data_IF_439915477148
#
_entry.id   IF_439915477148
#
_cell.length_a   1.000
_cell.length_b   1.000
_cell.length_c   1.000
_cell.angle_alpha   90.00
_cell.angle_beta   90.00
_cell.angle_gamma   90.00
#
_symmetry.space_group_name_H-M   'P 1'
#
loop_
_entity.id
_entity.type
_entity.pdbx_description
1 polymer ?
#
# COMPACT_ATOMS: atom_id res chain seq x y z
N UNK A 1 -15.55 8.89 16.22
CA UNK A 1 -14.92 8.14 16.59
C UNK A 1 -13.94 8.67 17.76
N UNK A 2 -13.68 7.47 18.02
CA UNK A 2 -13.05 7.89 19.57
C UNK A 2 -11.69 8.34 18.90
N UNK A 3 -11.25 9.05 19.97
CA UNK A 3 -9.56 9.27 20.11
C UNK A 3 -8.97 8.01 20.13
N UNK A 4 -9.10 6.88 20.27
CA UNK A 4 -8.89 5.62 20.67
C UNK A 4 -8.20 4.92 19.22
N UNK A 5 -9.51 5.21 18.16
CA UNK A 5 -9.23 4.66 16.53
C UNK A 5 -8.34 5.78 16.31
N UNK A 6 -8.18 6.75 16.14
CA UNK A 6 -7.47 7.79 15.08
C UNK A 6 -5.96 7.45 15.87
N UNK A 7 -5.70 7.18 17.53
CA UNK A 7 -4.66 6.98 18.31
C UNK A 7 -4.09 5.73 17.34
N UNK A 8 -4.66 4.35 17.18
CA UNK A 8 -4.24 3.37 16.51
C UNK A 8 -4.03 3.21 14.94
N UNK A 9 -4.62 4.61 14.35
CA UNK A 9 -4.24 4.68 13.47
C UNK A 9 -2.91 5.49 13.12
N UNK A 10 -3.02 6.36 13.76
CA UNK A 10 -1.47 7.17 14.00
C UNK A 10 -0.34 6.42 14.28
N UNK A 11 -0.23 5.33 14.55
CA UNK A 11 0.75 4.49 14.98
C UNK A 11 1.23 3.11 13.97
N UNK A 12 0.32 3.47 12.80
CA UNK A 12 0.90 2.77 11.79
C UNK A 12 1.79 3.39 10.58
N UNK A 13 2.71 2.70 10.29
CA UNK A 13 3.88 2.75 9.36
C UNK A 13 3.21 2.71 8.13
N UNK A 14 3.18 3.66 6.97
CA UNK A 14 3.13 3.34 5.61
C UNK A 14 4.51 3.81 4.52
N UNK A 15 4.75 2.55 3.88
CA UNK A 15 5.96 2.70 2.89
C UNK A 15 5.58 3.33 1.74
N UNK A 16 5.69 4.54 1.02
CA UNK A 16 5.15 5.29 -0.02
C UNK A 16 6.09 5.21 -1.17
N UNK A 17 5.90 4.43 -2.31
CA UNK A 17 6.73 3.84 -3.24
C UNK A 17 6.41 4.60 -4.54
N UNK A 18 6.97 5.35 -5.11
CA UNK A 18 6.87 6.38 -6.25
C UNK A 18 7.85 7.20 -6.43
N UNK A 19 8.10 7.16 -7.77
CA UNK A 19 9.41 7.71 -8.35
C UNK A 19 9.02 9.46 -8.81
N UNK A 20 7.98 9.87 -8.86
CA UNK A 20 7.43 11.65 -9.14
C UNK A 20 7.66 12.10 -8.01
N UNK A 21 8.80 13.18 -7.90
CA UNK A 21 8.97 13.80 -6.93
C UNK A 21 7.86 13.93 -6.27
N UNK A 22 6.95 15.21 -7.38
CA UNK A 22 6.16 16.08 -6.83
C UNK A 22 4.75 15.44 -5.84
N UNK A 23 4.32 14.54 -6.55
CA UNK A 23 3.31 13.66 -6.14
C UNK A 23 3.91 12.77 -5.22
N UNK A 24 5.03 12.40 -4.68
CA UNK A 24 5.50 11.83 -3.49
C UNK A 24 5.38 12.42 -2.14
N UNK A 25 5.72 14.18 -2.22
CA UNK A 25 5.55 14.65 -1.57
C UNK A 25 4.37 15.07 -0.98
N UNK A 26 3.52 15.17 -2.15
CA UNK A 26 1.91 15.20 -1.44
C UNK A 26 1.22 14.22 -0.35
N UNK A 27 2.04 13.15 -1.07
CA UNK A 27 1.61 12.12 -0.71
C UNK A 27 2.05 11.54 1.01
N UNK A 28 3.30 12.28 1.10
CA UNK A 28 3.81 11.96 2.80
C UNK A 28 3.35 13.43 3.14
N UNK A 29 3.44 14.42 2.83
CA UNK A 29 2.66 15.24 4.08
C UNK A 29 0.99 15.46 4.22
N UNK A 30 0.22 14.37 3.26
CA UNK A 30 -1.17 14.19 3.37
C UNK A 30 -0.82 13.32 4.38
N UNK A 31 -0.12 11.74 4.98
CA UNK A 31 -0.32 11.11 5.29
C UNK A 31 0.17 11.19 6.97
N UNK A 32 1.62 12.43 6.48
CA UNK A 32 1.84 12.93 7.63
C UNK A 32 0.85 13.75 8.94
N UNK A 33 -0.10 14.21 7.91
CA UNK A 33 -1.79 15.36 8.05
C UNK A 33 -1.88 14.10 9.00
N UNK A 34 -2.35 12.97 8.65
CA UNK A 34 -3.43 11.96 9.23
C UNK A 34 -2.50 11.44 10.39
N UNK A 35 -1.12 11.42 10.64
CA UNK A 35 -0.58 10.98 11.51
C UNK A 35 0.26 9.87 11.22
N UNK A 36 -0.09 9.46 10.19
CA UNK A 36 1.06 8.09 9.98
C UNK A 36 2.18 7.98 10.25
N UNK A 37 3.05 7.53 10.40
CA UNK A 37 4.81 7.49 10.54
C UNK A 37 4.73 7.05 9.02
N UNK A 38 5.87 7.73 8.25
CA UNK A 38 5.73 7.59 6.69
C UNK A 38 7.05 7.16 6.24
N UNK A 39 7.88 6.31 5.55
CA UNK A 39 8.89 5.74 4.77
C UNK A 39 8.47 6.13 3.24
N UNK A 40 9.39 6.27 2.64
CA UNK A 40 9.32 6.51 1.25
C UNK A 40 10.87 5.80 0.43
N UNK A 41 10.44 5.47 -1.31
CA UNK A 41 11.41 4.58 -1.67
C UNK A 41 11.09 5.22 -3.27
N UNK A 42 11.72 5.87 -4.41
CA UNK A 42 11.91 6.42 -5.16
C UNK A 42 11.94 5.25 -6.29
N UNK A 43 12.54 4.21 -5.69
CA UNK A 43 12.75 2.93 -6.96
C UNK A 43 11.95 1.32 -6.10
N UNK A 44 12.32 0.46 -7.33
CA UNK A 44 11.82 -1.01 -7.04
C UNK A 44 12.87 -1.27 -5.74
N UNK A 45 14.01 -1.78 -5.89
CA UNK A 45 15.57 -1.68 -5.72
C UNK A 45 15.03 -1.70 -3.54
N UNK A 46 15.00 -0.22 -3.72
CA UNK A 46 15.16 0.32 -2.24
C UNK A 46 13.80 0.23 -1.65
N UNK A 47 12.71 0.14 -2.49
CA UNK A 47 11.22 -0.32 -1.66
C UNK A 47 11.29 -2.04 -1.44
N UNK A 48 11.89 -2.78 -2.15
CA UNK A 48 12.88 -3.86 -1.19
C UNK A 48 12.87 -3.81 0.13
N UNK A 49 14.11 -3.24 0.33
CA UNK A 49 14.99 -3.21 1.16
C UNK A 49 14.11 -2.60 2.49
N UNK A 50 13.47 -1.20 2.06
CA UNK A 50 12.86 -0.60 2.82
C UNK A 50 11.45 -1.39 3.51
N UNK A 51 10.74 -2.17 2.66
CA UNK A 51 9.90 -2.89 3.37
C UNK A 51 10.37 -4.27 4.28
N UNK A 52 11.61 -4.63 4.11
CA UNK A 52 11.94 -6.00 4.53
C UNK A 52 12.74 -5.37 6.03
N UNK A 53 13.32 -4.27 6.05
CA UNK A 53 14.12 -3.60 7.20
C UNK A 53 12.94 -2.26 7.94
N UNK A 54 11.95 -2.10 7.19
CA UNK A 54 11.32 -1.39 7.96
C UNK A 54 9.66 -1.84 8.91
N UNK A 55 9.31 -3.28 7.70
CA UNK A 55 8.44 -4.13 8.13
C UNK A 55 7.15 -2.52 8.17
N UNK A 56 6.63 -2.25 7.08
CA UNK A 56 5.57 -1.51 7.43
C UNK A 56 4.09 -2.06 7.75
N UNK A 57 2.90 -1.27 8.09
CA UNK A 57 1.79 -1.90 8.20
C UNK A 57 1.36 -1.95 6.47
N UNK A 58 1.40 -1.07 5.96
CA UNK A 58 1.12 -0.97 4.79
C UNK A 58 1.89 -0.18 3.68
N UNK A 59 1.98 -1.14 2.09
CA UNK A 59 2.83 -0.37 1.42
C UNK A 59 1.71 0.30 0.02
N UNK A 60 2.51 1.59 -0.33
CA UNK A 60 1.56 1.83 -1.27
C UNK A 60 2.38 2.05 -2.49
N UNK A 61 2.47 1.82 -3.84
CA UNK A 61 3.04 1.22 -4.47
C UNK A 61 2.92 1.75 -6.30
N UNK A 62 3.93 2.43 -6.61
CA UNK A 62 3.16 2.70 -8.01
C UNK A 62 4.03 1.78 -9.45
N UNK A 63 3.31 1.20 -10.03
CA UNK A 63 3.55 0.64 -11.01
C UNK A 63 4.93 0.67 -12.01
N UNK A 64 4.55 1.74 -12.01
CA UNK A 64 5.76 2.49 -12.89
C UNK A 64 6.99 3.10 -12.63
N UNK A 65 7.85 2.05 -12.01
CA UNK A 65 9.58 2.80 -11.23
C UNK A 65 10.21 2.00 -12.07
N UNK A 66 11.29 2.96 -11.51
CA UNK A 66 13.05 2.95 -12.59
C UNK A 66 13.15 1.41 -11.79
N UNK A 67 13.74 0.69 -12.74
CA UNK A 67 15.22 -0.28 -12.64
C UNK A 67 14.20 -1.64 -12.30
N UNK A 68 13.53 -1.49 -10.93
CA UNK A 68 12.76 -3.08 -10.70
C UNK A 68 11.17 -2.09 -10.44
N UNK A 69 10.22 -2.69 -11.94
CA UNK A 69 8.71 -1.86 -11.53
C UNK A 69 7.81 -2.35 -10.76
N UNK A 70 7.25 -1.83 -10.46
CA UNK A 70 5.92 -2.66 -9.08
C UNK A 70 5.46 -4.11 -9.32
N UNK A 71 5.34 -4.40 -10.51
CA UNK A 71 4.68 -5.89 -10.33
C UNK A 71 5.55 -7.18 -9.50
N UNK A 72 6.82 -6.79 -10.17
CA UNK A 72 8.08 -7.38 -9.47
C UNK A 72 8.51 -6.85 -8.18
N UNK A 73 8.18 -5.86 -7.82
CA UNK A 73 8.83 -5.85 -6.05
C UNK A 73 7.36 -6.41 -5.79
N UNK A 74 6.17 -6.32 -5.76
CA UNK A 74 5.19 -6.77 -5.27
C UNK A 74 5.14 -8.42 -5.40
N UNK A 75 5.85 -8.80 -6.15
CA UNK A 75 6.37 -10.53 -6.33
C UNK A 75 7.49 -10.84 -5.13
N UNK A 76 8.24 -10.26 -5.29
CA UNK A 76 9.64 -10.25 -4.34
C UNK A 76 8.79 -10.27 -3.16
N UNK A 77 8.36 -9.77 -2.41
CA UNK A 77 7.73 -9.03 -1.08
C UNK A 77 6.75 -10.24 -1.07
N UNK A 78 5.88 -11.03 -2.00
CA UNK A 78 5.28 -12.25 -1.67
C UNK A 78 5.96 -13.25 -1.50
N UNK A 79 6.85 -13.53 -2.11
CA UNK A 79 7.69 -14.76 -1.49
C UNK A 79 9.05 -14.73 -0.69
N UNK A 80 8.78 -13.37 -0.04
CA UNK A 80 9.52 -13.39 1.48
C UNK A 80 8.58 -13.92 2.45
N UNK A 81 9.02 -14.80 3.78
CA UNK A 81 8.15 -14.96 4.55
C UNK A 81 7.72 -13.56 5.04
N UNK A 82 8.77 -13.03 5.14
CA UNK A 82 9.03 -11.84 6.38
C UNK A 82 8.20 -10.70 5.94
N UNK A 83 7.92 -10.98 4.52
CA UNK A 83 7.17 -9.38 4.20
C UNK A 83 5.83 -9.92 3.06
N UNK A 84 5.34 -11.73 3.16
CA UNK A 84 4.11 -11.71 2.47
C UNK A 84 2.66 -11.23 2.61
N UNK A 85 2.76 -11.30 4.29
CA UNK A 85 1.51 -10.37 4.56
C UNK A 85 1.11 -9.15 4.46
N UNK A 86 2.13 -8.13 4.29
CA UNK A 86 2.02 -6.92 4.28
C UNK A 86 0.96 -6.57 2.74
N UNK A 87 -0.31 -5.68 3.31
CA UNK A 87 -1.16 -4.81 2.19
C UNK A 87 -0.41 -4.05 1.45
N UNK A 88 -0.15 -5.04 0.00
CA UNK A 88 -0.11 -3.88 -0.94
C UNK A 88 -1.12 -2.87 -1.55
N UNK A 89 -1.49 -1.76 -2.06
CA UNK A 89 -1.84 -1.13 -2.67
C UNK A 89 -1.40 -0.67 -3.90
N UNK A 90 -1.66 -0.95 -4.95
CA UNK A 90 -0.77 -0.32 -6.42
C UNK A 90 -1.96 0.50 -6.90
N UNK A 91 -0.74 1.90 -6.91
CA UNK A 91 -1.39 3.21 -7.59
C UNK A 91 -0.43 3.43 -9.06
N UNK A 92 -1.18 3.30 -10.10
CA UNK A 92 -0.47 3.42 -11.57
C UNK A 92 -1.40 4.14 -12.41
N UNK A 93 -1.07 4.72 -13.36
CA UNK A 93 -1.46 5.12 -14.23
C UNK A 93 -1.63 4.09 -15.62
N UNK A 94 -1.39 2.95 -15.72
CA UNK A 94 -1.67 1.76 -15.85
C UNK A 94 -3.03 1.87 -16.17
N UNK A 95 -3.92 1.18 -17.18
CA UNK A 95 -5.51 1.25 -16.78
C UNK A 95 -5.64 -0.05 -17.65
N UNK A 96 -6.93 -0.46 -17.18
CA UNK A 96 -7.48 -1.39 -18.22
C UNK A 96 -7.40 -2.40 -17.55
N UNK A 97 -8.57 -3.90 -17.80
CA UNK A 97 -8.67 -5.00 -17.08
C UNK A 97 -7.11 -6.06 -16.91
N UNK A 98 -6.30 -5.99 -18.35
CA UNK A 98 -5.05 -6.35 -17.87
C UNK A 98 -3.85 -6.12 -16.54
N UNK A 99 -4.07 -4.40 -16.57
CA UNK A 99 -3.14 -3.88 -15.84
C UNK A 99 -3.76 -4.76 -14.32
N UNK A 100 -4.87 -4.99 -14.29
CA UNK A 100 -5.76 -5.00 -12.85
C UNK A 100 -5.14 -6.50 -12.84
N UNK A 101 -5.55 -7.13 -13.43
CA UNK A 101 -5.16 -8.69 -13.68
C UNK A 101 -3.18 -8.95 -12.97
N UNK A 102 -2.45 -8.47 -13.94
CA UNK A 102 -1.19 -8.52 -13.54
C UNK A 102 -0.89 -7.88 -11.94
N UNK A 103 -1.59 -7.03 -11.61
CA UNK A 103 -1.29 -6.21 -10.21
C UNK A 103 -2.15 -7.49 -9.28
N UNK A 104 -3.13 -8.05 -9.64
CA UNK A 104 -4.09 -8.70 -8.57
C UNK A 104 -2.77 -10.53 -8.90
N UNK A 105 -2.59 -10.93 -9.92
CA UNK A 105 -1.83 -11.60 -10.06
C UNK A 105 -0.12 -11.59 -9.21
N UNK A 106 0.09 -10.61 -8.99
CA UNK A 106 1.76 -10.05 -8.42
C UNK A 106 1.55 -10.19 -7.03
N UNK A 107 0.10 -9.97 -6.75
CA UNK A 107 -0.08 -10.60 -5.24
C UNK A 107 -0.68 -9.28 -4.66
N UNK A 108 -0.95 -7.87 -5.52
CA UNK A 108 -1.55 -6.79 -4.80
C UNK A 108 -2.48 -6.89 -3.93
N UNK A 109 -2.94 -6.05 -2.83
CA UNK A 109 -4.19 -6.16 -1.68
C UNK A 109 -5.03 -5.45 -2.45
N UNK A 110 -4.76 -4.73 -3.03
CA UNK A 110 -5.86 -3.61 -3.93
C UNK A 110 -5.07 -3.14 -5.05
N UNK A 111 -6.17 -2.13 -5.98
CA UNK A 111 -5.26 -1.05 -6.55
C UNK A 111 -6.43 -0.15 -7.06
N UNK A 112 -5.22 1.09 -7.38
CA UNK A 112 -6.21 2.77 -6.88
C UNK A 112 -5.60 2.96 -8.68
N UNK A 113 -6.06 3.52 -9.47
CA UNK A 113 -5.92 4.24 -11.32
C UNK A 113 -5.87 5.36 -10.84
N UNK A 114 -4.77 6.09 -11.64
CA UNK A 114 -5.13 7.60 -11.54
C UNK A 114 -5.08 7.94 -13.23
N UNK A 115 -5.72 9.05 -12.55
CA UNK A 115 -5.47 10.00 -12.21
C UNK A 115 -6.04 10.09 -10.73
N UNK A 116 -6.02 10.35 -9.56
CA UNK A 116 -6.32 10.19 -8.00
C UNK A 116 -5.64 11.39 -7.56
N UNK A 117 -6.05 11.89 -6.49
CA UNK A 117 -5.88 12.38 -5.66
C UNK A 117 -5.11 11.91 -4.14
N UNK A 118 -3.97 12.58 -3.61
CA UNK A 118 -3.95 12.17 -1.85
C UNK A 118 -4.97 11.93 -1.44
N UNK A 119 -5.85 12.60 -1.53
CA UNK A 119 -7.07 12.33 -0.32
C UNK A 119 -7.80 11.07 -0.53
N UNK A 120 -8.02 11.20 -1.97
CA UNK A 120 -8.91 9.44 -2.25
C UNK A 120 -7.73 8.31 -1.78
N UNK A 121 -6.49 8.24 -2.42
CA UNK A 121 -5.51 7.59 -1.94
C UNK A 121 -5.64 7.38 -0.31
N UNK A 122 -5.49 8.16 0.55
CA UNK A 122 -5.38 8.60 2.36
C UNK A 122 -6.49 7.48 2.54
N UNK A 123 -7.83 7.91 1.53
CA UNK A 123 -8.88 6.97 2.30
C UNK A 123 -9.29 5.68 1.69
N UNK A 124 -8.09 5.11 0.77
CA UNK A 124 -8.33 3.76 0.64
C UNK A 124 -7.38 3.44 1.86
N UNK A 125 -6.30 3.66 1.82
CA UNK A 125 -5.49 3.55 2.96
C UNK A 125 -6.02 2.90 4.06
N UNK A 126 -6.61 4.22 4.81
CA UNK A 126 -7.68 3.74 5.54
C UNK A 126 -8.44 2.83 5.86
N UNK A 127 -9.36 2.77 4.91
CA UNK A 127 -10.09 1.53 4.63
C UNK A 127 -9.81 0.36 4.96
N UNK A 128 -8.40 -0.02 4.04
CA UNK A 128 -7.99 -1.23 3.97
C UNK A 128 -7.17 -1.73 5.81
N UNK A 129 -6.72 -0.60 6.53
CA UNK A 129 -6.17 -0.78 7.82
C UNK A 129 -7.43 -0.69 8.61
N UNK A 130 -8.24 -0.86 8.60
CA UNK A 130 -9.64 -0.57 9.43
C UNK A 130 -10.12 -2.23 8.96
N UNK A 131 -10.20 -2.51 8.02
CA UNK A 131 -10.26 -3.77 7.58
C UNK A 131 -9.85 -5.09 8.06
N UNK A 132 -8.66 -4.91 8.96
CA UNK A 132 -7.64 -5.43 9.13
C UNK A 132 -7.93 -6.17 10.49
N UNK A 133 -8.64 -5.55 10.87
CA UNK A 133 -9.40 -5.49 12.85
C UNK A 133 -9.98 -6.80 13.04
N UNK A 134 -9.70 -7.25 13.78
CA UNK A 134 -9.87 -8.62 14.32
C UNK A 134 -11.80 -9.14 13.47
N UNK A 135 -12.62 -8.18 13.80
CA UNK A 135 -13.73 -7.94 13.35
C UNK A 135 -14.30 -7.88 12.40
N UNK A 136 -13.02 -7.61 11.21
CA UNK A 136 -13.29 -8.03 9.74
C UNK A 136 -12.44 -9.35 9.42
N UNK A 137 -11.95 -9.48 10.05
CA UNK A 137 -11.30 -10.90 9.87
C UNK A 137 -12.04 -11.87 10.31
N UNK A 138 -12.91 -11.79 11.45
CA UNK A 138 -13.81 -12.94 11.70
C UNK A 138 -15.21 -13.10 10.67
N UNK A 139 -15.72 -11.89 10.11
CA UNK A 139 -16.80 -12.19 8.63
C UNK A 139 -16.10 -13.05 7.85
N UNK A 140 -14.99 -12.51 7.27
CA UNK A 140 -15.02 -13.54 6.24
C UNK A 140 -14.61 -14.69 5.86
N UNK A 141 -14.35 -15.39 7.07
CA UNK A 141 -14.03 -17.04 6.90
C UNK A 141 -16.08 -17.28 6.86
N UNK A 142 -16.93 -16.39 6.65
CA UNK A 142 -17.71 -17.31 6.37
C UNK A 142 -18.13 -17.14 5.25
N UNK A 143 -17.60 -15.88 4.44
CA UNK A 143 -17.80 -15.74 3.03
C UNK A 143 -16.69 -16.31 2.32
N UNK A 144 -16.33 -16.03 3.21
CA UNK A 144 -15.02 -16.35 1.92
C UNK A 144 -15.72 -17.57 1.27
N UNK A 145 -15.90 -17.71 1.87
CA UNK A 145 -16.06 -18.56 1.18
C UNK A 145 -16.56 -18.80 -0.09
N UNK A 146 -16.56 -19.06 0.10
CA UNK A 146 -17.31 -18.95 -0.60
C UNK A 146 -16.80 -18.08 -1.59
#
# INVERSE_FOLDING_TARGET
>A
MSQTQTSLLKRKKILVVEDEADFLELLRLRFKEEGFAIATATNGIDAVKKARSLMPDLILLDVMLPELDGFAVCEILRNDASTASIPIIMVTGLCGQLSRYAGIDSGATDFVTKPTTPDEIVSKVKERLQERSPRSEALPAGKSRR
#
